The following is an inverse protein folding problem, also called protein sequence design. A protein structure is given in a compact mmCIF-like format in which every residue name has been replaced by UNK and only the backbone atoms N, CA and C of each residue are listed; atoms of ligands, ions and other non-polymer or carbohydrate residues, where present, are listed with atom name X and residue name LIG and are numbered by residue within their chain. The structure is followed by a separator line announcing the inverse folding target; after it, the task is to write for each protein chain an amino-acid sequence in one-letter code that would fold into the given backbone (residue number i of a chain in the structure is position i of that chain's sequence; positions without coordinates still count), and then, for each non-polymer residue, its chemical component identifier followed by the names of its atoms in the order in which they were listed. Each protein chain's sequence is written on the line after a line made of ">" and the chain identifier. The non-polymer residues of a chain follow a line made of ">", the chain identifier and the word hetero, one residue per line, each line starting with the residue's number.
data_IF_953917111580
#
_entry.id   IF_953917111580
#
_cell.length_a   1.000
_cell.length_b   1.000
_cell.length_c   1.000
_cell.angle_alpha   90.00
_cell.angle_beta   90.00
_cell.angle_gamma   90.00
#
_symmetry.space_group_name_H-M   'P 1'
#
loop_
_entity.id
_entity.type
_entity.pdbx_description
1 polymer ?
#
# COMPACT_ATOMS: atom_id res chain seq x y z
N UNK A 1 5.13 9.02 10.26
CA UNK A 1 5.04 10.11 11.31
C UNK A 1 3.69 10.35 11.24
N UNK A 2 2.77 10.34 12.09
CA UNK A 2 1.61 11.24 12.09
C UNK A 2 1.03 12.40 11.82
N UNK A 3 2.33 13.37 12.42
CA UNK A 3 1.88 14.75 12.50
C UNK A 3 1.47 14.91 13.65
N UNK A 4 1.18 16.57 13.73
CA UNK A 4 0.34 16.90 15.50
C UNK A 4 -0.74 16.03 15.44
N UNK A 5 -0.52 15.60 16.61
CA UNK A 5 -1.55 14.47 17.18
C UNK A 5 -2.89 15.31 17.80
N UNK A 6 -3.01 16.93 18.01
CA UNK A 6 -4.14 17.89 17.81
C UNK A 6 -4.89 17.70 17.44
N UNK A 7 -4.15 17.46 15.90
CA UNK A 7 -4.97 17.88 14.49
C UNK A 7 -6.20 16.91 14.36
N UNK A 8 -6.04 15.59 14.99
CA UNK A 8 -6.83 14.39 15.35
C UNK A 8 -7.79 14.31 15.52
N UNK A 9 -8.93 14.20 15.13
CA UNK A 9 -10.59 13.59 15.92
C UNK A 9 -10.32 12.50 16.69
N UNK A 10 -9.33 11.29 16.15
CA UNK A 10 -9.54 10.03 16.90
C UNK A 10 -7.64 9.90 16.87
N UNK A 11 -7.34 8.81 18.10
CA UNK A 11 -6.32 8.61 18.08
C UNK A 11 -5.23 8.22 16.71
N UNK A 12 -4.42 8.33 15.88
CA UNK A 12 -3.77 7.87 14.55
C UNK A 12 -3.29 6.23 14.73
N UNK A 13 -3.03 6.12 16.02
CA UNK A 13 -2.50 5.12 15.80
C UNK A 13 -3.41 4.05 16.81
N UNK A 14 -4.51 4.12 17.16
CA UNK A 14 -5.96 3.22 17.34
C UNK A 14 -6.83 2.99 16.63
N UNK A 15 -7.25 2.08 16.07
CA UNK A 15 -8.06 2.21 15.07
C UNK A 15 -9.85 2.14 15.77
N UNK A 16 -10.12 3.39 15.82
CA UNK A 16 -11.47 3.80 15.81
C UNK A 16 -12.97 3.47 14.74
N UNK A 17 -13.45 2.79 15.62
CA UNK A 17 -14.93 2.51 14.21
C UNK A 17 -16.02 3.55 14.87
N UNK A 18 -16.31 3.95 13.74
CA UNK A 18 -17.43 5.65 14.17
C UNK A 18 -18.34 5.19 12.92
N UNK A 19 -19.56 5.35 13.09
CA UNK A 19 -20.85 5.84 11.89
C UNK A 19 -20.24 4.66 10.37
N UNK A 20 -19.99 3.50 11.18
CA UNK A 20 -20.02 2.72 9.81
C UNK A 20 -18.05 3.06 9.01
N UNK A 21 -17.28 3.72 9.17
CA UNK A 21 -16.26 4.40 9.24
C UNK A 21 -14.98 3.86 9.95
N UNK A 22 -13.76 3.34 9.92
CA UNK A 22 -12.60 3.09 9.90
C UNK A 22 -11.67 4.26 9.94
N UNK A 23 -11.39 5.10 11.38
CA UNK A 23 -10.62 5.95 11.21
C UNK A 23 -9.10 4.96 11.98
N UNK A 24 -7.95 5.31 11.51
CA UNK A 24 -6.90 5.78 12.17
C UNK A 24 -5.35 5.88 10.44
N UNK A 25 -4.44 6.03 11.40
CA UNK A 25 -3.25 6.14 10.08
C UNK A 25 -3.21 4.83 9.44
N UNK A 26 -2.96 5.13 8.04
CA UNK A 26 -2.61 4.04 7.10
C UNK A 26 -4.01 3.42 7.10
N UNK A 27 -4.72 3.44 7.48
CA UNK A 27 -6.37 2.58 7.15
C UNK A 27 -7.03 2.41 5.65
N UNK A 28 -6.72 3.23 5.01
CA UNK A 28 -6.74 3.51 3.48
C UNK A 28 -5.23 3.14 2.76
N UNK A 29 -4.23 4.15 3.52
CA UNK A 29 -3.18 3.83 2.55
C UNK A 29 -2.24 3.61 3.20
N UNK A 30 -1.93 2.27 3.00
CA UNK A 30 -2.54 0.87 2.53
C UNK A 30 -2.49 -0.48 3.17
N UNK A 31 -2.78 0.36 4.14
CA UNK A 31 -2.79 -1.21 5.36
C UNK A 31 -4.52 -1.94 4.73
N UNK A 32 -5.41 -1.10 4.87
CA UNK A 32 -6.57 -1.36 4.49
C UNK A 32 -6.56 -2.21 2.45
N UNK A 33 -6.09 -2.12 2.06
CA UNK A 33 -6.03 -2.44 0.64
C UNK A 33 -4.73 -4.09 0.79
N UNK A 34 -4.28 -4.06 1.81
CA UNK A 34 -3.02 -4.88 1.83
C UNK A 34 -3.85 -6.29 2.71
N UNK A 35 -4.65 -5.77 3.60
CA UNK A 35 -5.59 -6.97 4.36
C UNK A 35 -6.27 -7.76 3.76
N UNK A 36 -6.74 -6.76 2.12
CA UNK A 36 -7.99 -7.33 1.53
C UNK A 36 -7.53 -8.48 0.82
N UNK A 37 -6.10 -8.03 0.33
CA UNK A 37 -5.41 -9.49 0.15
C UNK A 37 -5.10 -10.54 0.35
N UNK A 38 -4.45 -9.98 1.49
CA UNK A 38 -4.32 -11.20 2.58
C UNK A 38 -5.27 -12.04 2.78
N UNK A 39 -6.27 -11.65 2.94
CA UNK A 39 -8.31 -12.42 3.72
C UNK A 39 -8.28 -13.31 2.33
N UNK A 40 -8.13 -12.15 1.15
CA UNK A 40 -8.16 -13.30 -0.03
C UNK A 40 -7.67 -14.36 -0.21
N UNK A 41 -5.93 -14.33 0.08
CA UNK A 41 -5.43 -15.62 -0.14
C UNK A 41 -5.64 -16.57 1.02
N UNK A 42 -6.16 -16.60 1.83
CA UNK A 42 -6.55 -17.05 2.83
C UNK A 42 -7.45 -17.62 2.69
N UNK A 43 -8.84 -17.00 2.22
CA UNK A 43 -10.08 -17.60 1.76
C UNK A 43 -9.79 -18.74 0.93
N UNK A 44 -8.91 -18.19 -0.72
CA UNK A 44 -8.65 -18.58 -1.57
C UNK A 44 -7.98 -20.09 -1.34
N UNK A 45 -7.44 -20.06 -0.12
CA UNK A 45 -6.46 -21.48 0.26
C UNK A 45 -7.43 -22.48 0.95
N UNK A 46 -8.05 -21.84 1.92
CA UNK A 46 -8.78 -22.92 2.75
C UNK A 46 -10.47 -23.59 1.48
N UNK A 47 -10.56 -22.47 0.27
CA UNK A 47 -11.72 -22.88 -0.15
C UNK A 47 -10.91 -24.17 -1.39
N UNK A 48 -10.08 -23.58 -1.77
CA UNK A 48 -9.02 -24.87 -2.27
C UNK A 48 -9.96 -24.04 -3.88
N UNK A 49 -9.60 -22.89 -3.83
CA UNK A 49 -10.09 -22.06 -5.49
C UNK A 49 -8.80 -21.59 -6.10
N UNK A 50 -7.95 -22.15 -5.96
CA UNK A 50 -6.60 -21.89 -7.20
C UNK A 50 -6.50 -22.97 -7.76
N UNK A 51 -6.92 -23.64 -8.82
CA UNK A 51 -6.83 -24.62 -9.35
C UNK A 51 -5.63 -24.57 -10.22
N UNK A 52 -5.39 -23.62 -10.63
CA UNK A 52 -3.89 -23.38 -11.56
C UNK A 52 -3.26 -22.07 -11.43
N UNK A 53 -2.53 -21.94 -11.47
CA UNK A 53 -1.32 -20.85 -11.72
C UNK A 53 -0.34 -20.26 -10.27
N UNK A 54 -0.10 -19.55 -9.82
CA UNK A 54 0.93 -19.09 -8.40
C UNK A 54 0.39 -17.44 -8.21
N UNK A 55 -0.36 -17.17 -7.01
CA UNK A 55 -0.34 -15.94 -6.57
C UNK A 55 0.87 -15.80 -5.74
N UNK A 56 1.22 -14.77 -5.48
CA UNK A 56 2.79 -14.40 -4.80
C UNK A 56 1.91 -12.63 -4.33
N UNK A 57 2.00 -13.14 -2.50
CA UNK A 57 2.21 -11.70 -2.32
C UNK A 57 3.93 -11.01 -2.15
N UNK A 58 3.57 -9.76 -2.38
CA UNK A 58 4.60 -9.10 -2.24
C UNK A 58 4.43 -7.43 -1.86
N UNK A 59 4.53 -8.22 0.12
CA UNK A 59 4.47 -7.03 0.63
C UNK A 59 5.81 -6.03 1.18
N UNK A 60 5.57 -4.76 0.85
CA UNK A 60 6.99 -4.04 0.94
C UNK A 60 6.66 -3.07 2.36
N UNK A 61 8.02 -2.28 2.53
CA UNK A 61 7.82 -1.24 3.65
C UNK A 61 8.79 0.14 2.76
N UNK A 62 8.84 1.10 3.66
CA UNK A 62 9.54 2.25 2.73
C UNK A 62 8.76 3.25 1.59
N UNK A 63 7.84 3.09 1.11
CA UNK A 63 7.32 3.03 -0.28
C UNK A 63 6.97 4.82 -0.18
N UNK A 64 6.48 5.22 1.71
CA UNK A 64 6.08 6.27 1.45
C UNK A 64 7.27 7.11 1.53
N UNK A 65 8.74 6.72 0.78
CA UNK A 65 9.59 7.75 1.02
C UNK A 65 10.38 7.28 -0.17
N UNK A 66 11.17 5.92 -0.41
CA UNK A 66 11.84 5.87 -1.81
C UNK A 66 12.13 4.57 -2.14
N UNK A 67 10.44 4.25 -1.94
CA UNK A 67 10.32 2.63 -2.15
C UNK A 67 11.41 1.56 -2.60
N UNK A 68 12.17 1.65 -1.35
CA UNK A 68 13.46 0.49 -1.33
C UNK A 68 13.08 -0.70 -1.42
N UNK A 69 11.93 -1.09 -0.37
CA UNK A 69 11.56 -2.51 -0.32
C UNK A 69 10.44 -2.67 -2.08
N UNK A 70 10.33 -1.95 -2.78
CA UNK A 70 9.76 -2.61 -4.09
C UNK A 70 10.97 -2.98 -5.01
N UNK A 71 11.53 -1.59 -5.21
CA UNK A 71 12.82 -1.69 -5.80
C UNK A 71 13.58 -3.25 -5.70
N UNK A 72 14.20 -3.36 -4.21
CA UNK A 72 14.57 -4.67 -3.95
C UNK A 72 14.07 -5.66 -4.40
N UNK A 73 12.71 -5.96 -4.08
CA UNK A 73 12.00 -7.19 -4.30
C UNK A 73 12.04 -7.26 -6.10
N UNK A 74 12.12 -6.62 -7.08
CA UNK A 74 11.93 -6.06 -8.41
C UNK A 74 13.46 -6.51 -8.84
N UNK A 75 14.97 -5.73 -8.16
CA UNK A 75 16.20 -5.81 -8.41
C UNK A 75 16.61 -7.71 -8.23
N UNK A 76 15.88 -8.18 -6.95
CA UNK A 76 16.14 -9.82 -6.52
C UNK A 76 15.39 -10.53 -7.53
N UNK A 77 14.97 -9.90 -9.44
CA UNK A 77 14.32 -10.98 -9.51
C UNK A 77 12.82 -11.38 -9.45
N UNK A 78 11.87 -11.04 -8.26
CA UNK A 78 10.47 -11.89 -7.35
C UNK A 78 9.61 -11.07 -8.74
N UNK A 79 9.78 -10.50 -9.11
CA UNK A 79 8.68 -10.11 -10.63
C UNK A 79 9.11 -10.44 -12.16
N UNK A 80 10.41 -11.47 -12.65
CA UNK A 80 10.91 -11.93 -13.61
C UNK A 80 10.05 -13.13 -14.27
N UNK A 81 8.48 -13.71 -13.42
CA UNK A 81 8.32 -14.56 -13.77
C UNK A 81 6.93 -14.19 -13.46
N UNK A 82 6.53 -13.05 -13.50
CA UNK A 82 4.57 -12.61 -13.04
C UNK A 82 4.41 -12.27 -14.75
N UNK A 83 3.19 -12.44 -14.44
CA UNK A 83 2.60 -12.13 -16.15
C UNK A 83 1.23 -11.42 -15.74
N UNK A 84 1.18 -10.77 -14.51
CA UNK A 84 -0.18 -9.45 -14.03
C UNK A 84 0.66 -9.18 -12.74
N UNK A 85 0.47 -7.65 -12.37
CA UNK A 85 0.81 -6.99 -11.39
C UNK A 85 -0.85 -6.64 -10.73
N UNK A 86 -1.27 -6.76 -9.47
CA UNK A 86 -2.60 -5.90 -8.76
C UNK A 86 -1.79 -5.25 -7.60
N UNK A 87 -2.04 -4.18 -7.80
CA UNK A 87 -1.64 -3.00 -5.96
C UNK A 87 -3.03 -2.67 -5.50
N UNK A 88 -3.38 -2.97 -4.51
CA UNK A 88 -4.29 -2.26 -3.62
C UNK A 88 -4.34 -1.21 -3.12
N UNK A 89 -3.59 -0.52 -3.69
CA UNK A 89 -3.65 1.28 -3.15
C UNK A 89 -5.44 1.78 -3.40
N UNK A 90 -5.55 2.98 -2.92
CA UNK A 90 -6.40 3.48 -2.70
C UNK A 90 -6.82 4.39 -4.11
N UNK A 91 -7.93 3.85 -4.99
CA UNK A 91 -8.43 4.13 -6.60
C UNK A 91 -9.64 4.55 -6.14
N UNK A 92 -10.08 4.75 -5.02
CA UNK A 92 -11.65 4.75 -4.74
C UNK A 92 -12.69 3.48 -5.90
N UNK A 93 -13.56 3.94 -6.46
CA UNK A 93 -14.14 2.87 -6.88
C UNK A 93 -14.06 2.63 -8.92
N UNK A 94 -12.10 3.26 -9.02
CA UNK A 94 -11.53 3.08 -10.52
C UNK A 94 -10.78 2.13 -10.30
N UNK A 95 -10.30 1.07 -11.24
CA UNK A 95 -9.26 0.81 -11.98
C UNK A 95 -8.18 1.75 -12.59
N UNK A 96 -7.22 1.40 -11.85
CA UNK A 96 -5.78 2.81 -12.70
C UNK A 96 -4.85 1.77 -12.78
N UNK A 97 -4.55 2.07 -14.27
CA UNK A 97 -3.27 1.19 -15.01
C UNK A 97 -2.82 1.93 -15.37
N UNK A 98 -1.93 3.16 -14.80
CA UNK A 98 -0.95 4.42 -15.26
C UNK A 98 -0.93 5.19 -13.96
N UNK A 99 0.10 5.32 -13.77
CA UNK A 99 0.23 7.16 -12.54
C UNK A 99 1.56 7.84 -13.48
N UNK A 100 1.22 9.02 -12.75
CA UNK A 100 2.35 10.11 -13.43
C UNK A 100 3.87 9.70 -12.88
N UNK A 101 4.31 10.03 -13.39
CA UNK A 101 6.19 10.46 -12.63
C UNK A 101 5.99 11.72 -11.41
N UNK A 102 7.09 11.03 -10.60
CA UNK A 102 6.78 12.00 -9.28
C UNK A 102 8.30 12.52 -9.48
N UNK A 103 8.40 13.75 -9.26
CA UNK A 103 9.71 14.32 -8.84
C UNK A 103 10.08 15.77 -7.89
N UNK A 104 10.91 15.22 -7.05
CA UNK A 104 10.91 16.62 -5.80
C UNK A 104 12.07 17.12 -6.11
N UNK A 105 12.16 18.52 -5.97
CA UNK A 105 13.79 19.41 -6.38
C UNK A 105 13.57 20.40 -4.93
N UNK A 106 14.92 19.85 -4.47
CA UNK A 106 15.19 20.72 -3.18
C UNK A 106 15.70 21.89 -3.72
N UNK A 107 15.38 23.44 -3.84
CA UNK A 107 16.56 24.37 -3.72
C UNK A 107 16.73 25.05 -2.50
N UNK A 108 18.35 25.39 -2.25
CA UNK A 108 18.66 26.07 -0.87
C UNK A 108 19.49 27.32 -1.54
N UNK A 109 19.22 28.15 -1.00
CA UNK A 109 19.61 29.73 -1.19
C UNK A 109 20.02 30.23 -0.04
N UNK A 110 21.39 30.85 -0.32
CA UNK A 110 21.53 31.43 1.36
C UNK A 110 22.07 32.59 0.75
N UNK A 111 21.63 33.79 1.67
CA UNK A 111 21.98 35.39 1.69
C UNK A 111 23.32 35.44 1.99
N UNK A 112 23.11 36.88 2.51
CA UNK A 112 24.59 37.43 3.36
C UNK A 112 23.23 38.34 4.51
#
# INVERSE_FOLDING_TARGET
>A
DAGNQDNWTYPPFQLTEKDGKLYGRGTTDMKGGLMALVITLIELKEQNQLPQGTIRLLATAGEEKEQEGAKLLADKGYLDDVDGLMIAEPTGSGIYYAHKGSMSCKVTATGK
#
